data_IF_524404759319
#
_entry.id   IF_524404759319
#
_cell.length_a   1.000
_cell.length_b   1.000
_cell.length_c   1.000
_cell.angle_alpha   90.00
_cell.angle_beta   90.00
_cell.angle_gamma   90.00
#
_symmetry.space_group_name_H-M   'P 1'
#
loop_
_entity.id
_entity.type
_entity.pdbx_description
1 polymer ?
#
# COMPACT_ATOMS: atom_id res chain seq x y z
N UNK A 1 4.91 11.31 0.05
CA UNK A 1 4.93 12.07 -1.20
C UNK A 1 3.77 12.07 -1.79
N UNK A 2 2.84 13.03 -2.51
CA UNK A 2 1.76 13.01 -3.79
C UNK A 2 2.29 12.58 -4.89
N UNK A 3 2.09 11.76 -5.83
CA UNK A 3 2.76 11.46 -7.04
C UNK A 3 1.43 11.16 -7.91
N UNK A 4 -0.10 11.50 -7.49
CA UNK A 4 -0.71 11.98 -8.76
C UNK A 4 -1.98 12.73 -8.16
N UNK A 5 -3.05 13.69 -8.51
CA UNK A 5 -2.45 13.97 -9.81
C UNK A 5 -1.16 14.74 -9.85
N UNK A 6 -0.51 14.77 -11.23
CA UNK A 6 0.81 15.05 -11.80
C UNK A 6 0.98 16.70 -11.04
N UNK A 7 -0.17 17.74 -11.45
CA UNK A 7 0.15 19.11 -10.88
C UNK A 7 0.01 19.00 -8.95
N UNK A 8 0.00 18.05 -8.30
CA UNK A 8 0.20 18.31 -7.06
C UNK A 8 1.12 17.64 -6.65
N UNK A 9 2.19 17.32 -7.80
CA UNK A 9 4.34 16.78 -7.37
C UNK A 9 4.26 18.18 -6.60
N UNK A 10 4.86 18.22 -5.55
CA UNK A 10 6.01 19.14 -4.90
C UNK A 10 7.21 18.36 -4.86
N UNK A 11 7.97 18.61 -6.04
CA UNK A 11 9.44 18.27 -5.87
C UNK A 11 10.20 19.14 -5.10
N UNK A 12 9.94 20.06 -4.79
CA UNK A 12 10.64 20.76 -2.81
C UNK A 12 10.74 19.67 -2.17
N UNK A 13 9.57 18.90 -1.86
CA UNK A 13 9.92 17.73 -1.09
C UNK A 13 10.25 16.37 -1.52
N UNK A 14 10.49 16.25 -2.57
CA UNK A 14 10.95 14.63 -2.77
C UNK A 14 12.73 14.54 -2.84
N UNK A 15 12.89 13.47 -2.64
CA UNK A 15 14.26 13.33 -2.27
C UNK A 15 14.93 13.59 -3.73
N UNK A 16 15.94 14.11 -3.48
CA UNK A 16 17.16 14.42 -4.52
C UNK A 16 18.37 13.33 -4.87
N UNK A 17 18.55 12.43 -3.76
CA UNK A 17 19.27 11.46 -3.46
C UNK A 17 18.46 10.05 -3.64
N UNK A 18 18.86 9.08 -3.72
CA UNK A 18 19.74 8.73 -4.70
C UNK A 18 19.67 9.35 -6.30
N UNK A 19 20.92 9.71 -6.76
CA UNK A 19 20.37 10.13 -8.52
C UNK A 19 19.91 9.05 -9.37
N UNK A 20 18.47 10.06 -9.86
CA UNK A 20 17.31 9.50 -10.42
C UNK A 20 16.35 8.92 -9.67
N UNK A 21 16.09 9.34 -8.67
CA UNK A 21 14.96 8.93 -7.77
C UNK A 21 13.62 10.05 -8.34
N UNK A 22 13.74 10.81 -8.76
CA UNK A 22 12.49 11.38 -8.91
C UNK A 22 11.84 10.44 -10.28
N UNK A 23 12.77 10.27 -11.67
CA UNK A 23 12.36 10.19 -12.51
C UNK A 23 12.21 8.43 -12.14
N UNK A 24 12.64 7.83 -11.24
CA UNK A 24 12.03 6.30 -11.31
C UNK A 24 10.50 6.52 -10.29
N UNK A 25 10.48 7.43 -9.54
CA UNK A 25 9.21 7.14 -9.08
C UNK A 25 8.39 7.78 -9.30
N UNK A 26 8.39 9.00 -10.70
CA UNK A 26 7.21 9.29 -11.70
C UNK A 26 7.04 8.38 -12.28
N UNK A 27 7.70 7.12 -12.93
CA UNK A 27 7.47 6.11 -13.41
C UNK A 27 7.06 5.24 -12.89
N UNK A 28 7.43 4.96 -11.52
CA UNK A 28 6.58 3.85 -11.06
C UNK A 28 5.33 4.32 -10.08
N UNK A 29 4.90 5.50 -10.21
CA UNK A 29 3.84 6.00 -9.78
C UNK A 29 2.65 5.71 -11.33
N UNK A 30 3.13 6.25 -12.64
CA UNK A 30 2.25 5.91 -13.59
C UNK A 30 2.17 4.23 -13.90
N UNK A 31 3.08 3.31 -13.46
CA UNK A 31 2.67 2.28 -14.07
C UNK A 31 1.65 1.72 -12.70
N UNK A 32 1.79 1.71 -11.25
CA UNK A 32 1.04 1.57 -10.54
C UNK A 32 -0.29 2.41 -10.86
N UNK A 33 -0.78 3.56 -10.72
CA UNK A 33 -1.64 4.14 -11.23
C UNK A 33 -2.48 3.29 -12.37
N UNK A 34 -1.97 2.64 -13.39
CA UNK A 34 -2.74 2.03 -13.92
C UNK A 34 -3.01 0.67 -14.09
N UNK A 35 -2.32 0.26 -12.98
CA UNK A 35 -2.06 -1.15 -11.88
C UNK A 35 -3.88 -0.89 -11.11
N UNK A 36 -3.32 -0.20 -10.43
CA UNK A 36 -4.90 0.11 -9.61
C UNK A 36 -6.11 0.47 -10.32
N UNK A 37 -5.91 1.10 -11.46
CA UNK A 37 -7.60 0.97 -12.34
C UNK A 37 -7.81 0.05 -13.22
N UNK A 38 -6.81 -1.28 -13.37
CA UNK A 38 -6.91 -2.79 -13.34
C UNK A 38 -7.99 -3.32 -12.49
N UNK A 39 -7.25 -3.00 -11.37
CA UNK A 39 -7.81 -4.00 -10.37
C UNK A 39 -9.58 -3.23 -9.47
N UNK A 40 -9.41 -1.90 -9.71
CA UNK A 40 -10.91 -1.33 -9.62
C UNK A 40 -11.74 -1.93 -10.51
N UNK A 41 -11.31 -2.57 -11.56
CA UNK A 41 -12.26 -2.78 -12.72
C UNK A 41 -12.39 -4.61 -12.47
N UNK A 42 -11.51 -4.84 -11.68
CA UNK A 42 -11.67 -6.28 -11.15
C UNK A 42 -12.57 -6.44 -9.80
N UNK A 43 -12.64 -5.50 -9.07
CA UNK A 43 -13.72 -5.20 -7.95
C UNK A 43 -15.04 -4.84 -8.60
N UNK A 44 -15.09 -3.72 -9.60
CA UNK A 44 -16.27 -3.75 -10.27
C UNK A 44 -17.18 -5.00 -10.49
N UNK A 45 -16.10 -5.51 -11.74
CA UNK A 45 -16.91 -6.57 -12.11
C UNK A 45 -17.30 -7.94 -10.89
N UNK A 46 -16.41 -8.44 -9.73
CA UNK A 46 -16.79 -8.81 -8.53
C UNK A 46 -18.34 -8.27 -7.93
N UNK A 47 -18.19 -7.27 -8.02
CA UNK A 47 -19.67 -6.62 -7.69
C UNK A 47 -21.07 -6.67 -8.49
N UNK A 48 -20.87 -7.32 -9.95
CA UNK A 48 -21.76 -7.43 -10.82
C UNK A 48 -21.93 -5.93 -11.89
N UNK A 49 -20.90 -4.99 -11.33
CA UNK A 49 -20.91 -3.49 -12.79
C UNK A 49 -20.32 -3.64 -13.69
N UNK A 50 -20.53 -3.02 -14.42
CA UNK A 50 -19.37 -2.30 -15.57
C UNK A 50 -18.09 -2.58 -15.29
N UNK A 51 -16.74 -2.89 -16.06
CA UNK A 51 -15.56 -3.25 -16.10
C UNK A 51 -14.73 -1.65 -15.08
N UNK A 52 -15.30 -0.22 -15.67
CA UNK A 52 -14.95 0.83 -15.48
C UNK A 52 -15.66 1.97 -14.32
N UNK A 53 -16.27 0.98 -13.34
CA UNK A 53 -17.79 1.53 -12.37
C UNK A 53 -17.02 2.27 -11.50
N UNK A 54 -15.96 1.82 -10.73
CA UNK A 54 -15.34 2.17 -9.70
C UNK A 54 -14.56 3.18 -9.74
N UNK A 55 -13.74 3.02 -11.21
CA UNK A 55 -12.45 4.10 -12.01
C UNK A 55 -13.30 5.35 -12.41
N UNK A 56 -14.29 5.52 -13.01
CA UNK A 56 -15.47 6.74 -13.08
C UNK A 56 -16.59 7.08 -11.61
N UNK A 57 -16.36 6.25 -10.65
CA UNK A 57 -17.00 7.04 -9.27
C UNK A 57 -16.02 7.62 -8.58
N UNK A 58 -14.33 7.37 -8.51
CA UNK A 58 -13.19 7.92 -8.35
C UNK A 58 -13.01 9.46 -9.55
N UNK A 59 -13.64 10.56 -9.24
CA UNK A 59 -13.70 11.26 -10.19
C UNK A 59 -12.32 12.02 -10.09
N UNK A 60 -12.12 12.44 -8.87
CA UNK A 60 -10.67 12.78 -8.56
C UNK A 60 -9.44 11.40 -7.76
N UNK A 61 -9.21 10.99 -8.59
CA UNK A 61 -7.62 9.82 -8.16
C UNK A 61 -6.93 10.80 -7.96
N UNK A 62 -6.80 9.49 -6.37
CA UNK A 62 -5.03 10.73 -5.96
C UNK A 62 -3.95 9.63 -5.75
N UNK A 63 -3.02 9.88 -6.09
CA UNK A 63 -2.30 8.53 -5.34
C UNK A 63 -0.80 9.26 -4.63
N UNK A 64 -0.68 8.85 -3.17
CA UNK A 64 0.39 9.06 -2.71
C UNK A 64 1.26 7.57 -2.28
N UNK A 65 2.80 7.95 -2.55
CA UNK A 65 3.96 7.07 -1.98
C UNK A 65 4.28 7.30 -0.72
N UNK A 66 4.26 6.19 -0.09
CA UNK A 66 4.92 5.93 1.15
C UNK A 66 6.27 5.26 1.47
N UNK A 67 7.49 5.48 1.55
CA UNK A 67 8.83 4.85 1.91
C UNK A 67 8.93 4.30 3.41
N UNK A 68 8.83 3.43 3.57
CA UNK A 68 8.87 2.63 5.44
C UNK A 68 10.25 1.87 5.17
N UNK A 69 10.68 2.53 6.33
CA UNK A 69 12.25 1.76 6.67
C UNK A 69 12.17 2.00 8.45
N UNK A 70 12.69 0.60 8.53
CA UNK A 70 12.86 0.04 9.46
C UNK A 70 13.76 -0.55 9.51
N UNK A 71 14.71 0.11 10.82
CA UNK A 71 15.83 -0.34 11.33
C UNK A 71 16.23 -1.98 11.95
N UNK A 72 17.24 -2.32 12.06
CA UNK A 72 17.37 -3.11 13.67
C UNK A 72 16.47 -3.09 14.82
N UNK A 73 15.72 -3.48 15.54
CA UNK A 73 15.57 -3.30 16.82
C UNK A 73 16.43 -3.98 17.87
N UNK A 74 16.44 -3.85 18.92
CA UNK A 74 17.04 -4.66 19.77
C UNK A 74 16.25 -4.89 20.52
N UNK A 75 14.85 -4.85 21.04
CA UNK A 75 13.63 -5.38 22.03
C UNK A 75 12.70 -5.49 20.83
N UNK A 76 12.51 -6.59 19.49
CA UNK A 76 11.67 -6.94 18.75
C UNK A 76 10.57 -6.82 19.56
N UNK A 77 10.42 -7.88 20.01
CA UNK A 77 8.78 -8.41 21.19
C UNK A 77 8.28 -7.14 21.84
N UNK A 78 9.09 -5.86 21.88
CA UNK A 78 8.45 -4.88 23.06
C UNK A 78 8.03 -3.79 21.92
N UNK A 79 8.09 -3.66 20.72
CA UNK A 79 8.11 -2.81 19.26
C UNK A 79 8.08 -3.06 18.07
N UNK A 80 6.73 -2.87 17.55
CA UNK A 80 6.08 -2.68 16.56
C UNK A 80 7.18 -1.32 15.61
N UNK A 81 7.39 -1.70 14.34
CA UNK A 81 7.44 -0.79 13.08
C UNK A 81 6.21 0.22 12.51
N UNK A 82 5.43 -0.61 13.16
CA UNK A 82 4.21 0.53 12.28
C UNK A 82 3.05 -0.38 13.27
N UNK A 83 2.21 0.79 13.70
CA UNK A 83 1.11 0.35 14.72
C UNK A 83 0.22 -0.56 13.58
N UNK A 84 -0.93 -1.48 14.20
CA UNK A 84 -1.95 -2.00 13.86
C UNK A 84 -2.86 -0.44 13.39
N UNK A 85 -3.48 -1.12 11.90
CA UNK A 85 -4.03 0.16 11.51
C UNK A 85 -4.87 -0.77 10.25
N UNK A 86 -6.34 -0.02 9.74
CA UNK A 86 -6.32 -0.20 8.21
C UNK A 86 -5.90 1.02 7.26
N UNK A 87 -5.90 1.23 6.47
CA UNK A 87 -5.39 1.70 5.08
C UNK A 87 -6.68 2.51 5.09
N UNK A 88 -6.54 4.01 4.66
CA UNK A 88 -6.90 4.95 4.35
C UNK A 88 -6.76 4.65 2.77
N UNK A 89 -8.23 5.52 1.74
CA UNK A 89 -8.01 4.59 0.33
C UNK A 89 -8.47 3.33 -0.39
N UNK A 90 -8.42 3.38 -1.16
CA UNK A 90 -9.30 2.47 -1.84
C UNK A 90 -8.51 1.09 -1.95
N UNK A 91 -7.68 0.81 -2.89
CA UNK A 91 -6.36 -0.46 -3.08
C UNK A 91 -4.98 -0.25 -3.24
N UNK A 92 -4.60 0.11 -1.88
CA UNK A 92 -3.19 -0.21 -1.48
C UNK A 92 -2.46 -0.92 -2.13
N UNK A 93 -1.17 -0.58 -2.46
CA UNK A 93 -0.41 -1.51 -3.13
C UNK A 93 1.17 -1.31 -2.97
N UNK A 94 1.49 -2.57 -1.89
CA UNK A 94 2.75 -2.79 -1.57
C UNK A 94 4.55 -3.51 -2.06
N UNK A 95 4.63 -2.59 -2.32
CA UNK A 95 6.35 -3.78 -2.63
C UNK A 95 7.32 -3.39 -1.28
N UNK A 96 7.31 -4.93 -0.92
CA UNK A 96 8.60 -5.10 0.17
C UNK A 96 9.87 -5.68 -0.34
N UNK A 97 10.54 -5.56 0.51
CA UNK A 97 11.74 -6.64 0.13
C UNK A 97 11.71 -7.73 0.89
N UNK A 98 12.46 -8.87 0.99
CA UNK A 98 12.69 -9.92 1.15
C UNK A 98 13.00 -10.21 2.88
N UNK A 99 12.79 -9.50 3.38
CA UNK A 99 13.10 -9.01 4.86
C UNK A 99 11.72 -9.63 5.40
N UNK A 100 10.69 -9.11 5.28
CA UNK A 100 8.91 -9.38 5.55
C UNK A 100 8.89 -8.72 7.12
N UNK A 101 8.08 -9.17 7.56
CA UNK A 101 7.36 -8.82 8.73
C UNK A 101 6.02 -7.42 8.85
N UNK A 102 5.19 -7.62 7.57
CA UNK A 102 3.98 -7.24 7.42
C UNK A 102 2.93 -8.62 8.20
N UNK A 103 2.39 -8.06 8.91
CA UNK A 103 1.40 -8.87 9.48
C UNK A 103 0.20 -8.56 9.24
N UNK A 104 -1.08 -9.42 9.40
CA UNK A 104 -2.53 -9.55 8.86
C UNK A 104 -3.45 -9.85 9.50
N UNK A 105 -4.56 -9.47 10.02
CA UNK A 105 -5.18 -10.20 11.01
C UNK A 105 -6.43 -10.48 10.45
N UNK A 106 -7.69 -11.26 10.86
CA UNK A 106 -8.64 -11.62 10.67
C UNK A 106 -9.90 -11.52 11.77
N UNK A 107 -9.50 -11.35 12.96
CA UNK A 107 -10.08 -11.74 14.27
C UNK A 107 -10.11 -10.41 15.26
N UNK A 108 -9.27 -9.28 14.61
CA UNK A 108 -9.62 -8.30 15.26
C UNK A 108 -8.22 -7.85 16.67
N UNK A 109 -6.94 -8.78 16.17
CA UNK A 109 -5.82 -9.18 16.63
C UNK A 109 -5.40 -10.33 17.65
N UNK A 110 -6.39 -11.13 17.40
CA UNK A 110 -6.15 -12.48 18.35
C UNK A 110 -5.33 -13.15 18.04
N UNK A 111 -5.38 -13.31 16.08
CA UNK A 111 -4.20 -14.27 15.33
C UNK A 111 -3.61 -13.47 14.54
N UNK A 112 -2.28 -13.72 14.19
CA UNK A 112 -1.65 -12.65 12.88
C UNK A 112 -0.93 -13.82 12.04
N UNK A 113 -1.38 -12.95 10.99
CA UNK A 113 -0.88 -14.24 9.85
C UNK A 113 0.40 -13.58 9.51
N UNK A 114 1.52 -13.85 8.96
CA UNK A 114 2.85 -12.92 8.26
C UNK A 114 2.65 -13.08 6.86
N UNK A 115 2.19 -12.33 6.32
CA UNK A 115 2.42 -12.27 5.06
C UNK A 115 4.25 -12.61 4.17
N UNK A 116 4.32 -13.45 3.73
CA UNK A 116 5.53 -13.80 3.20
C UNK A 116 5.55 -12.87 1.37
N UNK A 117 7.17 -12.43 1.94
CA UNK A 117 7.43 -11.93 0.99
C UNK A 117 7.41 -12.56 -0.41
N UNK A 118 7.01 -12.24 -1.86
CA UNK A 118 7.25 -12.87 -2.82
C UNK A 118 7.93 -11.94 -3.93
N UNK A 119 9.17 -12.57 -4.17
CA UNK A 119 10.35 -12.01 -5.00
C UNK A 119 9.47 -11.46 -6.82
N UNK A 120 9.51 -10.23 -6.79
CA UNK A 120 8.70 -9.31 -7.80
C UNK A 120 7.77 -9.32 -7.67
N UNK A 121 6.61 -9.37 -6.60
CA UNK A 121 4.84 -9.31 -6.16
C UNK A 121 5.27 -8.23 -5.55
N UNK A 122 3.72 -7.55 -5.64
CA UNK A 122 2.98 -6.41 -4.78
C UNK A 122 2.05 -7.31 -3.85
N UNK A 123 1.67 -7.12 -3.21
CA UNK A 123 1.25 -7.27 -2.03
C UNK A 123 -0.49 -6.18 -2.07
N UNK A 124 -1.41 -6.81 -2.47
CA UNK A 124 -2.52 -5.77 -2.56
C UNK A 124 -3.47 -6.05 -1.45
N UNK A 125 -3.81 -5.03 -0.37
CA UNK A 125 -4.95 -4.92 0.07
C UNK A 125 -6.25 -3.72 -0.39
N UNK A 126 -7.49 -4.21 0.39
CA UNK A 126 -8.60 -3.40 0.15
C UNK A 126 -8.50 -2.15 1.64
N UNK A 127 -8.12 -0.80 1.22
CA UNK A 127 -8.54 0.36 1.71
C UNK A 127 -10.04 0.22 2.88
N UNK A 128 -10.20 1.42 3.26
CA UNK A 128 -11.44 2.27 4.16
C UNK A 128 -12.37 2.26 2.94
N UNK A 129 -11.98 3.34 1.87
CA UNK A 129 -12.65 3.76 0.69
C UNK A 129 -13.46 2.43 0.22
N UNK A 130 -12.42 1.86 -0.19
CA UNK A 130 -12.71 0.18 -1.27
C UNK A 130 -13.76 -0.03 -0.27
N UNK A 131 -13.70 -0.82 1.39
CA UNK A 131 -14.95 -1.00 1.98
C UNK A 131 -15.92 -0.48 2.08
N UNK A 132 -16.53 0.87 2.05
CA UNK A 132 -17.35 1.83 2.21
C UNK A 132 -18.08 1.73 0.73
N UNK A 133 -17.04 1.69 -0.42
CA UNK A 133 -17.94 1.84 -1.77
C UNK A 133 -18.50 0.51 -1.94
N UNK A 134 -18.13 -0.46 -1.39
CA UNK A 134 -18.53 -2.09 -2.12
C UNK A 134 -19.59 -2.55 -0.76
N UNK A 135 -20.07 -1.30 -0.47
CA UNK A 135 -21.35 -1.43 0.90
C UNK A 135 -21.02 -2.58 1.99
N UNK A 136 -19.05 -2.77 2.26
CA UNK A 136 -18.91 -3.51 2.73
C UNK A 136 -18.68 -4.94 2.68
N UNK A 137 -18.79 -5.11 1.17
CA UNK A 137 -19.00 -6.89 0.58
C UNK A 137 -17.58 -7.09 1.06
N UNK A 138 -16.38 -6.22 0.37
CA UNK A 138 -15.04 -6.65 0.56
C UNK A 138 -14.84 -6.20 1.71
N UNK A 139 -13.69 -6.89 2.60
CA UNK A 139 -13.26 -6.29 3.78
C UNK A 139 -11.95 -5.77 3.67
N UNK A 140 -11.87 -4.56 4.48
CA UNK A 140 -10.81 -3.96 4.61
C UNK A 140 -9.67 -4.57 5.62
N UNK A 141 -8.51 -4.65 5.27
CA UNK A 141 -7.55 -5.32 5.97
C UNK A 141 -6.83 -4.58 7.11
N UNK A 142 -7.04 -5.38 8.46
CA UNK A 142 -6.40 -4.74 9.57
C UNK A 142 -4.58 -5.32 9.93
N UNK A 143 -3.86 -4.44 10.36
CA UNK A 143 -2.95 -5.20 9.80
C UNK A 143 -1.43 -4.23 10.22
N UNK A 144 -0.47 -4.55 10.60
CA UNK A 144 0.69 -4.26 11.18
C UNK A 144 1.85 -4.50 10.44
N UNK A 145 3.09 -3.76 10.98
CA UNK A 145 4.46 -4.10 10.87
C UNK A 145 5.39 -4.48 11.89
N UNK A 146 5.89 -5.65 11.88
CA UNK A 146 6.78 -6.15 13.04
C UNK A 146 8.26 -5.72 12.41
N UNK A 147 8.92 -5.50 13.63
CA UNK A 147 10.55 -5.26 13.75
C UNK A 147 11.10 -6.21 14.13
N UNK A 148 12.95 -6.81 13.83
CA UNK A 148 13.75 -7.59 13.96
C UNK A 148 14.30 -7.39 14.29
N UNK A 149 15.48 -7.93 14.88
CA UNK A 149 17.41 -7.42 15.53
C UNK A 149 18.50 -7.61 14.64
N UNK A 150 17.69 -8.37 13.32
CA UNK A 150 19.08 -9.02 12.71
C UNK A 150 19.35 -8.21 11.39
N UNK A 151 17.97 -7.55 10.92
CA UNK A 151 18.07 -6.57 9.33
C UNK A 151 17.04 -5.98 9.33
N UNK A 152 17.49 -4.63 8.53
CA UNK A 152 16.44 -3.59 8.44
C UNK A 152 15.67 -4.31 7.29
N UNK A 153 14.24 -3.38 7.21
CA UNK A 153 13.53 -3.56 6.39
C UNK A 153 12.97 -2.48 5.53
N UNK A 154 12.80 -2.15 4.73
CA UNK A 154 12.12 -1.58 3.35
C UNK A 154 10.96 -1.71 2.85
N UNK A 155 10.22 -0.84 2.76
CA UNK A 155 8.82 -1.18 2.05
C UNK A 155 8.24 0.42 1.44
N UNK A 156 7.99 0.07 0.05
CA UNK A 156 7.15 1.17 -0.92
C UNK A 156 5.58 0.61 -0.54
N UNK A 157 4.73 1.92 0.06
CA UNK A 157 3.31 1.54 -0.38
C UNK A 157 2.90 2.74 -0.95
N UNK A 158 2.04 2.27 -1.65
CA UNK A 158 1.32 3.22 -3.08
C UNK A 158 -0.17 3.20 -2.44
N UNK A 159 -1.16 4.05 -2.26
CA UNK A 159 -1.94 5.02 -1.69
C UNK A 159 -2.75 5.20 -3.05
#
# INVERSE_FOLDING_TARGET
YFSYPVKARDYGRWPEKPAGWRAVVERYSERLMGLSCKLLGVLSEAMGLESEALAKACVDMDQKVVVNFYPRCPQPDLTLGLKRHTDPGTIPLLLQDLVGGLQATRDGGKTWITVQPISGAFVVNLGDHGHFMSNGRFKNADHQAVVNGQSSRLSIATF
#
